data_IF_849548310557
#
_entry.id   IF_849548310557
#
_cell.length_a   1.000
_cell.length_b   1.000
_cell.length_c   1.000
_cell.angle_alpha   90.00
_cell.angle_beta   90.00
_cell.angle_gamma   90.00
#
_symmetry.space_group_name_H-M   'P 1'
#
loop_
_entity.id
_entity.type
_entity.pdbx_description
1 polymer ?
#
# COMPACT_ATOMS: atom_id res chain seq x y z
N UNK A 1 -26.48 -40.54 51.64
CA UNK A 1 -25.24 -39.55 51.56
C UNK A 1 -24.79 -39.69 50.03
N UNK A 2 -25.41 -40.42 49.01
CA UNK A 2 -25.49 -40.26 47.49
C UNK A 2 -26.00 -39.64 46.57
N UNK A 3 -26.76 -38.42 47.11
CA UNK A 3 -27.54 -37.66 46.00
C UNK A 3 -26.96 -36.10 46.04
N UNK A 4 -25.83 -35.50 46.84
CA UNK A 4 -25.12 -34.56 46.51
C UNK A 4 -23.94 -34.98 45.48
N UNK A 5 -23.32 -35.86 45.58
CA UNK A 5 -21.92 -36.63 44.71
C UNK A 5 -22.09 -36.55 43.44
N UNK A 6 -23.52 -37.14 43.26
CA UNK A 6 -23.86 -37.47 41.72
C UNK A 6 -24.03 -35.95 41.34
N UNK A 7 -24.95 -34.79 41.90
CA UNK A 7 -25.72 -33.75 41.48
C UNK A 7 -23.49 -32.96 41.12
N UNK A 8 -22.84 -33.13 41.81
CA UNK A 8 -21.18 -32.35 41.68
C UNK A 8 -21.10 -33.13 40.47
N UNK A 9 -20.67 -34.24 40.28
CA UNK A 9 -20.37 -34.64 39.21
C UNK A 9 -20.85 -34.45 37.65
N UNK A 10 -22.63 -34.31 37.84
CA UNK A 10 -23.03 -33.77 36.64
C UNK A 10 -23.10 -32.00 36.17
N UNK A 11 -22.71 -31.67 37.75
CA UNK A 11 -22.24 -30.10 37.08
C UNK A 11 -20.36 -29.89 36.39
N UNK A 12 -19.41 -30.37 37.02
CA UNK A 12 -18.26 -30.66 36.50
C UNK A 12 -18.54 -31.54 35.08
N UNK A 13 -19.03 -32.27 34.47
CA UNK A 13 -19.34 -32.72 33.46
C UNK A 13 -19.89 -31.41 32.47
N UNK A 14 -21.03 -30.73 32.75
CA UNK A 14 -21.56 -29.51 32.13
C UNK A 14 -21.27 -27.99 31.78
N UNK A 15 -20.10 -28.42 32.94
CA UNK A 15 -19.00 -27.23 32.75
C UNK A 15 -17.68 -27.74 31.86
N UNK A 16 -17.21 -28.63 31.88
CA UNK A 16 -15.96 -28.96 30.83
C UNK A 16 -16.55 -29.77 29.48
N UNK A 17 -17.72 -29.94 28.92
CA UNK A 17 -18.28 -29.85 28.19
C UNK A 17 -18.56 -28.00 27.65
N UNK A 18 -19.08 -27.23 28.32
CA UNK A 18 -19.06 -25.74 27.91
C UNK A 18 -17.73 -25.32 27.80
N UNK A 19 -16.69 -25.92 28.62
CA UNK A 19 -15.64 -25.82 28.60
C UNK A 19 -14.92 -25.56 27.31
N UNK A 20 -15.18 -26.89 26.63
CA UNK A 20 -14.62 -27.53 25.39
C UNK A 20 -15.43 -26.64 24.48
N UNK A 21 -16.78 -26.39 24.41
CA UNK A 21 -17.40 -25.59 23.16
C UNK A 21 -17.00 -24.82 23.00
N UNK A 22 -16.35 -23.57 24.34
CA UNK A 22 -15.82 -22.51 24.19
C UNK A 22 -14.71 -22.76 23.59
N UNK A 23 -13.84 -23.19 23.79
CA UNK A 23 -12.55 -23.46 23.36
C UNK A 23 -12.35 -24.00 21.81
N UNK A 24 -13.03 -24.61 21.31
CA UNK A 24 -13.80 -25.21 20.09
C UNK A 24 -14.44 -24.09 19.53
N UNK A 25 -14.45 -23.08 19.74
CA UNK A 25 -15.40 -22.09 19.05
C UNK A 25 -14.29 -20.95 18.66
N UNK A 26 -13.49 -20.45 20.04
CA UNK A 26 -12.20 -19.80 20.15
C UNK A 26 -10.90 -20.80 18.58
N UNK A 27 -11.18 -21.35 18.88
CA UNK A 27 -10.06 -22.37 17.86
C UNK A 27 -10.37 -22.08 16.21
N UNK A 28 -11.94 -22.15 16.25
CA UNK A 28 -12.23 -22.14 14.96
C UNK A 28 -11.68 -20.17 14.56
N UNK A 29 -12.32 -19.12 15.15
CA UNK A 29 -12.35 -17.49 15.10
C UNK A 29 -10.97 -17.51 15.16
N UNK A 30 -10.16 -18.16 15.61
CA UNK A 30 -8.65 -17.87 15.57
C UNK A 30 -7.98 -18.49 13.91
N UNK A 31 -8.48 -19.52 14.11
CA UNK A 31 -8.33 -20.34 12.25
C UNK A 31 -8.86 -18.98 11.56
N UNK A 32 -10.14 -18.13 11.31
CA UNK A 32 -10.77 -17.95 10.62
C UNK A 32 -10.06 -16.59 10.83
N UNK A 33 -9.34 -16.01 11.74
CA UNK A 33 -8.82 -14.52 11.80
C UNK A 33 -7.17 -14.71 11.04
N UNK A 34 -6.76 -15.91 11.26
CA UNK A 34 -5.21 -16.74 10.85
C UNK A 34 -5.81 -16.89 9.27
N UNK A 35 -6.67 -17.17 8.66
CA UNK A 35 -6.16 -17.34 7.47
C UNK A 35 -6.83 -16.30 6.60
N UNK A 36 -7.55 -15.65 7.30
CA UNK A 36 -7.56 -13.67 6.82
C UNK A 36 -6.81 -12.87 6.84
N UNK A 37 -5.45 -12.90 7.39
CA UNK A 37 -4.90 -12.22 8.08
C UNK A 37 -3.89 -12.48 6.70
N UNK A 38 -3.37 -13.73 6.74
CA UNK A 38 -2.04 -14.54 6.19
C UNK A 38 -2.52 -14.48 4.69
N UNK A 39 -4.18 -14.49 4.24
CA UNK A 39 -4.68 -14.06 2.44
C UNK A 39 -4.37 -12.60 2.53
N UNK A 40 -4.20 -11.78 3.05
CA UNK A 40 -4.21 -10.09 3.21
C UNK A 40 -2.54 -10.16 3.16
N UNK A 41 -1.71 -10.50 3.73
CA UNK A 41 -0.31 -10.71 3.64
C UNK A 41 0.12 -11.10 2.54
N UNK A 42 -0.54 -12.42 2.16
CA UNK A 42 0.13 -12.60 0.96
C UNK A 42 -0.11 -11.58 -0.18
N UNK A 43 -1.31 -11.31 -0.55
CA UNK A 43 -1.53 -10.08 -1.43
C UNK A 43 -0.51 -9.16 -1.45
N UNK A 44 -0.11 -8.38 -0.27
CA UNK A 44 0.67 -7.38 -0.06
C UNK A 44 1.94 -7.87 -0.56
N UNK A 45 2.52 -9.32 0.03
CA UNK A 45 3.87 -9.97 -0.33
C UNK A 45 3.57 -9.86 -2.06
N UNK A 46 2.77 -9.97 -2.56
CA UNK A 46 3.01 -10.58 -4.11
C UNK A 46 2.71 -9.57 -4.77
N UNK A 47 1.95 -8.39 -4.42
CA UNK A 47 1.97 -7.35 -4.94
C UNK A 47 3.35 -6.56 -5.04
N UNK A 48 4.01 -6.51 -3.55
CA UNK A 48 5.56 -6.24 -3.57
C UNK A 48 6.28 -6.83 -4.39
N UNK A 49 5.91 -7.57 -4.71
CA UNK A 49 6.98 -8.52 -5.35
C UNK A 49 7.21 -8.26 -6.42
N UNK A 50 5.62 -8.43 -7.11
CA UNK A 50 5.60 -7.89 -8.78
C UNK A 50 6.16 -6.38 -9.10
N UNK A 51 6.26 -5.45 -7.81
CA UNK A 51 6.70 -4.22 -8.51
C UNK A 51 8.23 -4.59 -8.50
N UNK A 52 9.01 -4.90 -7.78
CA UNK A 52 10.08 -5.46 -7.79
C UNK A 52 10.91 -5.86 -8.78
N UNK A 53 10.04 -6.54 -8.72
CA UNK A 53 10.81 -7.49 -10.41
C UNK A 53 10.40 -6.58 -11.75
N UNK A 54 9.24 -5.34 -11.64
CA UNK A 54 8.91 -4.25 -12.26
C UNK A 54 10.10 -3.23 -12.22
N UNK A 55 10.17 -2.81 -10.91
CA UNK A 55 11.79 -2.23 -10.67
C UNK A 55 13.16 -2.59 -11.52
N UNK A 56 13.47 -3.75 -11.40
CA UNK A 56 14.77 -4.47 -11.74
C UNK A 56 14.71 -4.17 -13.70
N UNK A 57 13.82 -4.86 -13.91
CA UNK A 57 13.55 -4.45 -15.81
C UNK A 57 13.34 -3.58 -16.66
N UNK A 58 12.69 -2.57 -15.50
CA UNK A 58 12.57 -1.02 -16.24
C UNK A 58 11.12 -1.27 -16.41
N UNK A 59 11.05 -0.09 -17.25
CA UNK A 59 9.68 0.32 -18.26
C UNK A 59 9.98 -0.48 -19.08
N UNK A 60 9.87 -1.81 -19.63
CA UNK A 60 9.63 -2.45 -20.66
C UNK A 60 8.44 -1.83 -21.23
N UNK A 61 8.75 -0.83 -22.30
CA UNK A 61 7.59 -0.48 -23.14
C UNK A 61 7.68 -1.32 -24.05
N UNK A 62 6.58 -2.43 -24.20
CA UNK A 62 6.36 -3.43 -25.31
C UNK A 62 6.27 -1.80 -26.09
N UNK A 63 6.92 -1.65 -27.09
CA UNK A 63 6.58 -1.07 -28.62
C UNK A 63 5.77 -1.33 -29.27
N UNK A 64 5.19 -2.11 -29.09
CA UNK A 64 3.37 -2.71 -29.48
C UNK A 64 2.38 -2.83 -28.53
N UNK A 65 2.45 -1.89 -27.50
CA UNK A 65 1.30 -1.75 -26.84
C UNK A 65 0.65 -0.05 -27.08
N UNK A 66 0.47 0.00 -28.36
CA UNK A 66 -0.43 0.89 -28.71
C UNK A 66 -1.57 0.81 -28.11
N UNK A 67 -1.53 1.13 -26.71
CA UNK A 67 -2.62 1.85 -25.73
C UNK A 67 -2.98 3.09 -26.09
N UNK A 68 -4.12 3.80 -26.57
CA UNK A 68 -4.16 5.19 -26.99
C UNK A 68 -3.98 5.87 -25.68
N UNK A 69 -2.52 6.16 -25.35
CA UNK A 69 -2.38 7.27 -24.59
C UNK A 69 -2.99 8.53 -24.25
N UNK A 70 -3.53 8.73 -25.54
CA UNK A 70 -3.68 9.94 -25.77
C UNK A 70 -3.30 11.22 -25.81
N UNK A 71 -1.56 10.83 -25.80
CA UNK A 71 -0.93 11.77 -25.81
C UNK A 71 0.58 11.71 -26.96
N UNK A 72 0.94 12.00 -27.57
CA UNK A 72 1.94 11.94 -28.31
C UNK A 72 3.54 11.63 -27.60
N UNK A 73 4.16 10.64 -27.86
CA UNK A 73 5.31 10.34 -27.16
C UNK A 73 6.54 10.70 -27.49
N UNK A 74 7.34 11.24 -27.30
CA UNK A 74 8.39 12.16 -27.60
C UNK A 74 9.93 10.82 -27.50
N UNK A 75 10.51 11.42 -28.74
CA UNK A 75 11.79 10.42 -28.62
C UNK A 75 12.62 10.17 -27.27
N UNK A 76 12.54 8.85 -27.24
CA UNK A 76 13.56 7.99 -25.92
C UNK A 76 12.09 7.85 -24.66
N UNK A 77 11.00 8.78 -24.77
CA UNK A 77 9.71 8.43 -24.16
C UNK A 77 8.93 7.55 -24.09
N UNK A 78 9.19 6.48 -22.67
CA UNK A 78 8.68 5.09 -22.60
C UNK A 78 7.50 5.31 -21.69
N UNK A 79 6.47 4.63 -21.92
CA UNK A 79 5.27 4.62 -21.16
C UNK A 79 5.45 3.68 -20.17
N UNK A 80 5.30 4.39 -18.78
CA UNK A 80 5.19 3.61 -17.52
C UNK A 80 3.76 3.41 -17.09
N UNK A 81 2.73 4.12 -17.20
CA UNK A 81 1.30 3.90 -16.86
C UNK A 81 0.17 4.57 -17.50
N UNK A 82 -1.08 3.95 -17.46
CA UNK A 82 -2.04 4.99 -17.98
C UNK A 82 -2.94 4.62 -16.78
N UNK A 83 -3.69 5.68 -16.22
CA UNK A 83 -4.79 5.44 -15.61
C UNK A 83 -5.96 6.23 -15.87
N UNK A 84 -7.23 5.67 -16.01
CA UNK A 84 -8.26 6.66 -16.47
C UNK A 84 -9.00 7.02 -15.02
N UNK A 85 -9.93 7.97 -15.34
CA UNK A 85 -10.65 8.27 -13.93
C UNK A 85 -9.43 9.33 -12.97
N UNK A 86 -8.80 9.57 -13.31
CA UNK A 86 -7.80 10.47 -12.31
C UNK A 86 -8.43 12.01 -11.93
N UNK A 87 -8.17 12.25 -10.46
CA UNK A 87 -8.72 13.73 -10.58
C UNK A 87 -7.35 14.58 -10.49
N UNK A 88 -7.89 16.00 -10.90
CA UNK A 88 -6.78 17.29 -11.45
C UNK A 88 -6.82 16.88 -9.56
N UNK A 89 -6.00 17.21 -8.81
CA UNK A 89 -6.47 18.33 -7.75
C UNK A 89 -5.25 19.96 -7.76
N UNK A 90 -6.03 20.61 -7.01
CA UNK A 90 -5.66 22.08 -7.03
C UNK A 90 -5.51 22.46 -5.34
N UNK A 91 -4.48 22.70 -4.76
CA UNK A 91 -4.07 22.71 -3.08
C UNK A 91 -5.36 23.97 -3.77
N UNK A 92 -5.94 24.51 -2.26
CA UNK A 92 -6.72 25.75 -2.21
C UNK A 92 -6.67 26.66 -1.16
N UNK A 93 -5.67 26.59 -0.41
CA UNK A 93 -5.14 27.78 0.16
C UNK A 93 -4.03 28.16 1.13
N UNK A 94 -3.11 29.15 1.41
CA UNK A 94 -1.91 29.62 1.95
C UNK A 94 -0.68 29.03 1.47
N UNK A 95 0.40 29.76 0.95
CA UNK A 95 1.75 28.94 0.77
C UNK A 95 2.84 28.72 2.08
N UNK A 96 2.57 27.21 1.93
CA UNK A 96 4.43 26.73 3.04
C UNK A 96 5.05 26.60 2.15
N UNK A 97 6.02 27.27 2.60
CA UNK A 97 7.26 26.74 1.91
C UNK A 97 8.14 25.72 1.65
N UNK A 98 8.42 24.85 0.93
CA UNK A 98 8.74 23.75 0.94
C UNK A 98 10.27 24.03 0.99
N UNK A 99 10.51 23.83 2.36
CA UNK A 99 12.16 24.32 2.30
C UNK A 99 12.98 22.78 2.88
N UNK A 100 13.61 22.13 2.34
CA UNK A 100 14.53 21.00 2.95
C UNK A 100 14.65 20.12 0.90
N UNK A 101 15.58 19.71 1.00
CA UNK A 101 16.11 18.92 -0.25
C UNK A 101 15.91 17.49 -0.15
N UNK A 102 15.26 16.85 -1.37
CA UNK A 102 15.30 15.69 -1.11
C UNK A 102 15.38 14.63 0.04
N UNK A 103 14.48 14.35 0.21
CA UNK A 103 13.61 13.66 1.64
C UNK A 103 13.59 12.70 1.02
N UNK A 104 14.32 11.29 1.46
CA UNK A 104 13.89 10.01 0.61
C UNK A 104 12.46 9.68 1.00
N UNK A 105 12.17 8.98 -0.33
CA UNK A 105 11.11 8.54 -0.38
C UNK A 105 10.47 7.21 0.60
N UNK A 106 9.29 7.28 1.09
CA UNK A 106 8.39 6.49 1.42
C UNK A 106 6.97 5.72 0.86
N UNK A 107 6.90 4.85 0.78
CA UNK A 107 5.39 4.52 0.07
C UNK A 107 5.05 3.66 0.80
N UNK A 108 4.03 3.41 1.38
CA UNK A 108 3.95 2.19 2.02
C UNK A 108 2.77 1.53 0.97
N UNK A 109 3.20 -0.44 0.87
CA UNK A 109 2.79 -0.78 -0.18
C UNK A 109 1.79 -1.77 0.83
N UNK A 110 1.97 -2.31 1.74
CA UNK A 110 1.06 -2.75 2.49
C UNK A 110 0.12 -2.23 3.34
N UNK A 111 -1.02 -3.00 3.48
CA UNK A 111 -2.11 -2.37 3.98
C UNK A 111 -2.25 -3.31 5.84
N UNK A 112 -1.39 -3.89 5.76
CA UNK A 112 -1.49 -4.61 7.33
C UNK A 112 -0.43 -4.21 8.41
N UNK A 113 0.44 -3.58 7.93
CA UNK A 113 1.99 -3.55 8.83
C UNK A 113 2.43 -2.07 9.06
N UNK A 114 1.70 -1.56 10.66
CA UNK A 114 2.31 -0.18 10.59
C UNK A 114 3.53 -0.59 11.87
N UNK A 115 4.76 -0.98 10.76
CA UNK A 115 6.21 0.28 11.57
C UNK A 115 6.77 1.07 11.41
N UNK A 116 6.97 1.97 12.21
CA UNK A 116 7.74 3.48 11.58
C UNK A 116 9.17 3.06 11.95
N UNK A 117 10.18 2.85 10.70
CA UNK A 117 11.37 2.78 10.99
C UNK A 117 11.79 4.38 10.52
N UNK A 118 12.45 5.08 11.23
CA UNK A 118 13.18 6.03 11.30
C UNK A 118 12.74 6.83 9.75
N UNK A 119 12.49 8.29 10.29
CA UNK A 119 12.01 9.64 9.35
C UNK A 119 12.42 10.97 10.34
N UNK A 120 13.08 11.68 10.62
CA UNK A 120 13.32 12.61 10.96
C UNK A 120 12.14 13.33 11.01
N UNK A 121 11.77 14.26 11.73
CA UNK A 121 10.67 15.49 12.06
C UNK A 121 10.34 16.66 10.93
N UNK A 122 9.69 16.02 9.98
CA UNK A 122 8.91 17.09 9.20
C UNK A 122 7.38 16.88 9.29
N UNK A 123 7.19 17.16 10.74
CA UNK A 123 5.63 17.74 11.02
C UNK A 123 4.85 18.39 9.72
N UNK A 124 4.59 17.66 8.74
CA UNK A 124 3.66 19.24 8.01
C UNK A 124 2.26 18.82 8.32
N UNK A 125 2.00 20.00 9.18
CA UNK A 125 0.38 20.33 10.00
C UNK A 125 -0.42 20.82 9.04
N UNK A 126 -0.97 19.87 7.72
CA UNK A 126 -1.60 20.34 7.00
C UNK A 126 -2.80 20.32 7.72
N UNK A 127 -3.66 21.75 7.70
CA UNK A 127 -5.27 22.25 8.09
C UNK A 127 -5.94 21.73 7.50
N UNK A 128 -6.83 21.18 8.18
CA UNK A 128 -8.37 20.43 7.21
C UNK A 128 -8.97 21.21 6.03
N UNK A 129 -8.29 20.62 5.16
CA UNK A 129 -8.39 21.40 3.39
C UNK A 129 -8.24 19.49 2.42
N UNK A 130 -9.49 19.60 2.38
CA UNK A 130 -10.24 18.13 1.24
C UNK A 130 -9.38 19.03 -0.01
N UNK A 131 -8.35 18.08 -0.98
CA UNK A 131 -7.78 19.10 -1.98
C UNK A 131 -9.22 18.95 -2.94
N UNK A 132 -9.19 19.97 -3.35
CA UNK A 132 -10.62 20.20 -3.90
C UNK A 132 -10.34 19.82 -5.67
N UNK A 133 -10.86 18.48 -6.13
CA UNK A 133 -10.40 17.92 -7.32
C UNK A 133 -11.51 19.13 -8.50
N UNK A 134 -10.62 19.60 -9.23
CA UNK A 134 -10.84 20.78 -10.67
C UNK A 134 -11.25 19.84 -11.76
N UNK A 135 -10.82 18.86 -11.87
CA UNK A 135 -11.34 17.77 -12.93
C UNK A 135 -11.01 16.58 -12.94
N UNK A 136 -11.63 15.65 -13.57
CA UNK A 136 -11.58 14.49 -13.83
C UNK A 136 -11.23 13.88 -14.99
N UNK A 137 -10.37 12.79 -15.63
CA UNK A 137 -9.76 12.92 -16.62
C UNK A 137 -8.45 11.44 -16.68
N UNK A 138 -7.80 11.34 -17.83
CA UNK A 138 -6.82 10.65 -17.79
C UNK A 138 -5.50 11.26 -17.35
N UNK A 139 -4.84 10.24 -16.47
CA UNK A 139 -3.26 10.21 -16.35
C UNK A 139 -2.29 8.94 -17.58
N UNK A 140 -1.29 10.04 -17.79
CA UNK A 140 -0.51 9.50 -18.32
C UNK A 140 0.92 9.38 -17.76
N UNK A 141 1.86 8.53 -17.35
CA UNK A 141 3.08 8.42 -16.68
C UNK A 141 3.83 7.54 -17.71
N UNK A 142 4.95 8.41 -17.62
CA UNK A 142 6.06 8.18 -18.79
C UNK A 142 7.58 8.38 -17.79
N UNK A 143 8.28 8.45 -18.34
CA UNK A 143 9.94 7.93 -17.73
C UNK A 143 10.29 9.40 -18.09
N UNK A 144 9.53 10.46 -18.56
CA UNK A 144 9.84 12.05 -18.74
C UNK A 144 9.12 12.70 -18.17
N UNK A 145 7.88 12.37 -17.92
CA UNK A 145 6.55 13.49 -17.45
C UNK A 145 5.10 12.72 -16.91
N UNK A 146 4.76 13.12 -16.25
CA UNK A 146 3.15 13.02 -15.95
C UNK A 146 2.33 13.95 -16.68
N UNK A 147 1.19 13.56 -17.43
CA UNK A 147 0.20 14.37 -18.00
C UNK A 147 -1.13 13.78 -17.77
N UNK A 148 -1.69 15.28 -17.45
CA UNK A 148 -3.12 14.22 -17.00
C UNK A 148 -3.96 15.27 -18.08
N UNK A 149 -5.17 14.72 -18.62
CA UNK A 149 -6.31 15.05 -19.82
C UNK A 149 -7.26 15.23 -19.35
N UNK A 150 -7.81 16.09 -18.95
CA UNK A 150 -9.80 15.89 -18.50
C UNK A 150 -10.41 16.95 -19.43
N UNK A 151 -11.37 16.61 -19.21
CA UNK A 151 -12.79 17.22 -20.35
C UNK A 151 -12.25 19.21 -20.02
N UNK A 152 -11.74 19.72 -19.41
CA UNK A 152 -12.10 21.42 -19.32
C UNK A 152 -10.49 21.43 -18.89
N UNK A 153 -9.44 20.35 -18.20
CA UNK A 153 -8.43 21.20 -17.84
C UNK A 153 -7.04 19.66 -18.10
N UNK A 154 -5.79 20.29 -18.81
CA UNK A 154 -4.63 19.87 -19.16
C UNK A 154 -3.35 19.88 -17.76
N UNK A 155 -2.75 18.92 -17.74
CA UNK A 155 -1.41 19.15 -16.68
C UNK A 155 -0.40 18.68 -17.30
N UNK A 156 0.70 18.80 -17.23
CA UNK A 156 1.96 18.55 -17.36
C UNK A 156 3.14 18.41 -16.46
N UNK A 157 3.65 18.10 -15.95
CA UNK A 157 4.50 17.92 -14.48
C UNK A 157 5.77 17.17 -15.35
N UNK A 158 7.00 17.98 -15.96
CA UNK A 158 8.20 17.41 -16.50
C UNK A 158 8.85 16.95 -15.49
N UNK A 159 9.59 16.20 -15.25
CA UNK A 159 10.51 15.56 -14.22
C UNK A 159 11.86 16.43 -14.42
N UNK A 160 11.95 16.88 -15.59
CA UNK A 160 13.45 17.50 -15.63
C UNK A 160 12.66 18.95 -14.92
N UNK A 161 11.70 19.37 -14.51
CA UNK A 161 11.59 21.01 -13.95
C UNK A 161 10.93 20.22 -12.54
N UNK A 162 10.79 18.84 -12.15
CA UNK A 162 10.30 18.46 -11.19
C UNK A 162 11.52 19.15 -9.78
N UNK A 163 10.62 19.49 -8.74
CA UNK A 163 11.34 19.88 -7.19
C UNK A 163 10.92 19.16 -6.29
N UNK A 164 9.78 18.51 -6.46
CA UNK A 164 9.30 17.50 -5.26
C UNK A 164 7.93 16.78 -5.53
N UNK A 165 7.68 15.27 -5.19
CA UNK A 165 6.44 14.85 -5.05
C UNK A 165 6.36 14.49 -3.98
N UNK A 166 5.31 14.53 -3.34
CA UNK A 166 4.44 14.02 -2.19
C UNK A 166 3.37 13.41 -2.20
N UNK A 167 3.43 11.89 -1.38
CA UNK A 167 2.25 11.22 -1.42
C UNK A 167 1.32 11.66 -0.06
N UNK A 168 0.17 11.62 -0.47
CA UNK A 168 -0.46 11.85 1.25
C UNK A 168 -1.05 10.13 1.72
N UNK A 169 -0.77 9.52 2.78
CA UNK A 169 -1.03 8.43 2.92
C UNK A 169 -2.79 8.89 3.45
N UNK A 170 -3.51 9.70 4.04
CA UNK A 170 -4.81 9.26 4.61
C UNK A 170 -5.73 9.59 3.24
N UNK A 171 -5.44 11.08 2.13
CA UNK A 171 -5.98 10.77 1.00
C UNK A 171 -5.44 10.44 -0.07
N UNK A 172 -5.47 9.74 -0.85
CA UNK A 172 -4.99 8.72 -1.93
C UNK A 172 -4.76 9.69 -3.13
N UNK A 173 -3.89 10.82 -2.69
CA UNK A 173 -3.42 11.95 -3.72
C UNK A 173 -2.03 12.26 -4.04
N UNK A 174 -1.56 12.58 -4.91
CA UNK A 174 0.38 12.99 -4.93
C UNK A 174 0.23 14.54 -5.51
N UNK A 175 0.96 15.23 -4.96
CA UNK A 175 0.91 16.96 -5.24
C UNK A 175 2.33 16.54 -5.94
N UNK A 176 2.17 17.60 -6.96
CA UNK A 176 3.97 17.28 -7.47
C UNK A 176 4.02 19.02 -7.74
N UNK A 177 5.29 19.53 -7.21
CA UNK A 177 5.79 20.91 -7.62
C UNK A 177 7.20 21.15 -8.41
N UNK A 178 6.61 21.58 -9.63
CA UNK A 178 7.97 21.91 -10.33
C UNK A 178 8.44 23.79 -10.02
N UNK A 179 9.46 23.73 -11.41
CA UNK A 179 10.63 24.87 -11.07
C UNK A 179 10.01 26.11 -11.53
N UNK A 180 8.91 25.88 -12.66
CA UNK A 180 8.15 27.13 -13.63
C UNK A 180 6.80 27.10 -13.38
N UNK A 181 6.21 26.87 -12.30
CA UNK A 181 4.85 27.33 -11.96
C UNK A 181 4.75 27.64 -10.40
N UNK A 182 3.92 28.90 -9.80
CA UNK A 182 3.99 29.62 -9.04
C UNK A 182 3.05 28.68 -7.72
N UNK A 183 2.00 27.43 -8.22
CA UNK A 183 1.12 26.71 -7.67
C UNK A 183 1.05 25.77 -7.84
N UNK A 184 1.44 25.12 -6.48
CA UNK A 184 1.78 23.25 -7.32
C UNK A 184 0.48 22.98 -7.23
N UNK A 185 0.24 21.47 -7.86
CA UNK A 185 -0.68 20.76 -8.13
C UNK A 185 -0.61 18.92 -7.87
N UNK A 186 -1.63 18.63 -7.91
CA UNK A 186 -1.40 16.99 -8.11
C UNK A 186 -2.56 16.21 -8.47
N UNK A 187 -2.55 15.50 -8.28
CA UNK A 187 -3.80 14.01 -9.05
C UNK A 187 -4.12 12.92 -7.16
N UNK A 188 -5.49 13.13 -7.88
CA UNK A 188 -5.97 12.36 -7.21
C UNK A 188 -6.54 11.03 -7.52
N UNK A 189 -6.62 9.78 -6.83
CA UNK A 189 -6.92 8.64 -7.16
C UNK A 189 -7.92 7.69 -5.88
N UNK A 190 -8.46 6.64 -6.68
CA UNK A 190 -8.72 5.55 -5.15
C UNK A 190 -8.16 4.75 -4.68
N UNK A 191 -8.42 4.48 -3.45
CA UNK A 191 -7.61 3.57 -2.38
C UNK A 191 -7.10 2.34 -3.08
N UNK A 192 -8.07 1.95 -4.26
CA UNK A 192 -7.71 0.60 -4.52
C UNK A 192 -6.42 0.41 -5.28
N UNK A 193 -6.16 1.88 -6.25
CA UNK A 193 -4.95 1.87 -7.53
C UNK A 193 -3.86 2.62 -6.97
N UNK A 194 -3.82 2.73 -5.41
CA UNK A 194 -2.99 3.95 -4.29
C UNK A 194 -1.27 3.49 -4.55
N UNK A 195 -1.69 1.88 -4.43
CA UNK A 195 0.11 1.35 -4.57
C UNK A 195 0.23 1.34 -5.59
N UNK A 196 -0.19 0.37 -6.70
CA UNK A 196 0.22 0.96 -8.39
C UNK A 196 0.47 2.19 -8.88
N UNK A 197 -0.39 2.82 -8.90
CA UNK A 197 -0.03 4.53 -8.93
C UNK A 197 0.99 5.13 -8.32
N UNK A 198 1.45 5.27 -7.30
CA UNK A 198 2.59 6.12 -6.32
C UNK A 198 3.60 4.70 -7.10
N UNK A 199 3.42 3.73 -7.08
CA UNK A 199 4.66 2.41 -7.45
C UNK A 199 5.27 3.72 -8.84
N UNK A 200 4.28 3.41 -9.87
CA UNK A 200 4.20 3.86 -11.32
C UNK A 200 5.20 5.40 -11.04
N UNK A 201 4.60 6.15 -10.14
CA UNK A 201 5.44 7.85 -10.25
C UNK A 201 7.25 7.93 -9.99
N UNK A 202 6.81 6.56 -9.12
CA UNK A 202 8.33 6.94 -8.68
C UNK A 202 9.46 6.00 -9.40
N UNK A 203 8.72 5.13 -10.19
CA UNK A 203 9.22 4.48 -11.52
C UNK A 203 9.84 5.22 -12.10
N UNK A 204 8.59 5.55 -12.39
CA UNK A 204 8.88 7.15 -13.82
C UNK A 204 9.79 8.34 -13.59
N UNK A 205 10.03 8.38 -12.10
CA UNK A 205 11.21 9.38 -11.52
C UNK A 205 12.25 8.75 -11.67
N UNK A 206 12.60 7.18 -11.05
CA UNK A 206 13.52 6.45 -11.06
C UNK A 206 14.29 6.81 -12.26
N UNK A 207 13.49 5.63 -13.42
CA UNK A 207 13.65 5.91 -14.94
C UNK A 207 14.27 7.07 -15.03
N UNK A 208 13.70 8.70 -14.90
CA UNK A 208 14.46 9.23 -15.42
C UNK A 208 15.45 10.39 -15.09
N UNK A 209 15.40 9.54 -13.97
CA UNK A 209 16.94 10.16 -13.17
C UNK A 209 18.00 9.16 -13.31
N UNK A 210 17.95 8.05 -13.65
CA UNK A 210 18.53 6.74 -13.79
C UNK A 210 19.11 6.41 -12.58
N UNK A 211 18.24 6.00 -11.86
CA UNK A 211 18.60 5.57 -10.26
C UNK A 211 17.41 4.64 -9.65
N UNK A 212 16.90 3.64 -10.87
CA UNK A 212 15.98 2.43 -10.69
C UNK A 212 16.91 1.58 -9.53
N UNK A 213 18.32 1.58 -8.99
CA UNK A 213 18.78 0.75 -7.99
C UNK A 213 18.46 1.54 -6.62
N UNK A 214 18.19 2.41 -6.42
CA UNK A 214 17.80 3.03 -5.03
C UNK A 214 15.87 2.66 -4.55
N UNK A 215 15.72 2.61 -5.97
CA UNK A 215 14.11 2.10 -5.48
C UNK A 215 14.04 0.93 -5.57
N UNK A 216 15.03 -0.05 -6.16
CA UNK A 216 14.95 -1.43 -5.86
C UNK A 216 15.30 -1.97 -4.60
N UNK A 217 16.42 -1.30 -4.02
CA UNK A 217 16.96 -1.35 -2.59
C UNK A 217 15.65 -1.27 -1.57
N UNK A 218 14.98 -0.05 -1.61
CA UNK A 218 14.17 0.32 -0.95
C UNK A 218 12.71 -0.46 -0.77
N UNK A 219 11.89 -0.93 -2.00
CA UNK A 219 11.51 -2.05 -2.34
C UNK A 219 12.13 -3.39 -1.78
N UNK A 220 13.38 -3.92 -1.53
CA UNK A 220 14.05 -4.77 -1.19
C UNK A 220 13.89 -4.57 0.65
N UNK A 221 13.91 -3.65 1.27
CA UNK A 221 13.93 -3.13 2.59
C UNK A 221 12.54 -3.70 2.91
N UNK A 222 11.64 -2.98 2.04
CA UNK A 222 10.23 -3.25 2.41
C UNK A 222 10.15 -4.87 2.89
N UNK A 223 9.89 -5.30 1.54
CA UNK A 223 9.90 -7.05 1.40
C UNK A 223 9.80 -7.74 2.95
N UNK A 224 11.67 -7.31 2.76
CA UNK A 224 12.30 -8.02 4.29
C UNK A 224 10.95 -7.33 5.41
N UNK A 225 10.78 -6.28 5.88
CA UNK A 225 10.22 -5.63 6.63
C UNK A 225 8.74 -6.65 6.51
N UNK A 226 7.83 -6.63 5.62
CA UNK A 226 6.63 -7.60 5.33
C UNK A 226 7.47 -9.41 5.93
N UNK A 227 8.32 -9.70 5.24
CA UNK A 227 8.37 -11.03 5.79
C UNK A 227 8.27 -11.13 7.14
N UNK A 228 8.57 -10.23 8.40
CA UNK A 228 8.77 -9.99 9.62
C UNK A 228 7.64 -10.31 10.34
N UNK A 229 6.46 -9.87 9.52
CA UNK A 229 4.97 -9.71 10.10
C UNK A 229 3.75 -10.33 9.45
N UNK A 230 4.28 -11.80 8.95
CA UNK A 230 3.42 -12.97 8.48
C UNK A 230 3.06 -13.71 9.56
N UNK A 231 1.87 -13.63 9.75
CA UNK A 231 1.11 -14.19 10.63
C UNK A 231 1.29 -15.39 10.83
N UNK A 232 1.28 -16.25 12.09
CA UNK A 232 1.79 -17.33 13.00
C UNK A 232 0.51 -18.07 13.01
N UNK A 233 0.71 -19.37 12.75
CA UNK A 233 -0.04 -20.30 13.41
C UNK A 233 -1.24 -20.34 14.71
N UNK A 234 -2.68 -20.15 14.46
CA UNK A 234 -3.10 -20.40 16.03
C UNK A 234 -2.31 -21.95 16.92
N UNK A 235 -1.82 -21.62 17.90
CA UNK A 235 -1.77 -22.76 18.35
C UNK A 235 -2.72 -23.87 18.65
N UNK A 236 -2.62 -24.94 18.85
CA UNK A 236 -3.61 -26.05 18.67
C UNK A 236 -4.25 -25.91 20.32
N UNK A 237 -5.40 -26.71 20.44
CA UNK A 237 -6.24 -26.80 21.55
C UNK A 237 -5.23 -27.72 22.57
N UNK A 238 -4.91 -28.17 24.06
CA UNK A 238 -4.02 -29.27 24.55
C UNK A 238 -5.19 -30.19 24.32
N UNK A 239 -4.14 -31.41 23.20
CA UNK A 239 -4.81 -32.75 23.30
C UNK A 239 -5.38 -33.22 24.85
N UNK A 240 -6.41 -33.51 24.67
CA UNK A 240 -7.16 -34.50 25.87
C UNK A 240 -5.81 -35.58 25.88
N UNK A 241 -5.65 -35.71 26.91
CA UNK A 241 -4.52 -37.13 27.30
C UNK A 241 -5.17 -37.73 27.04
N UNK A 242 -4.32 -38.76 26.10
CA UNK A 242 -4.83 -40.30 25.96
C UNK A 242 -4.67 -41.26 27.21
N UNK A 243 -5.96 -41.56 27.06
CA UNK A 243 -7.15 -42.01 28.40
C UNK A 243 -6.10 -43.18 28.97
N UNK A 244 -5.28 -43.18 29.64
CA UNK A 244 -4.32 -43.89 30.39
C UNK A 244 -4.69 -45.34 30.15
N UNK A 245 -3.93 -46.54 29.52
CA UNK A 245 -4.19 -47.89 29.36
C UNK A 245 -4.26 -48.08 31.16
N UNK A 246 -5.28 -48.46 31.12
CA UNK A 246 -5.90 -49.33 32.03
C UNK A 246 -5.12 -50.59 32.31
N UNK A 247 -3.49 -51.22 32.66
CA UNK A 247 -2.73 -52.22 32.67
C UNK A 247 -3.85 -52.88 33.86
N UNK A 248 -3.71 -54.00 33.83
CA UNK A 248 -4.51 -55.24 34.64
C UNK A 248 -3.66 -55.62 35.80
#
# INVERSE_FOLDING_TARGET
MGFFSDFQARRATKRAERKAAQAARAAQKAEVTYTTALAEWQEDYDEAAMMLEWARHGATGSKDDDFNTGIVLKKGEVLVGVYEKAALIEPRRQPGHYAGGYQGFSFRLAKGVRYNVGGSRGTYVQGNELPTAVDFGRLVITNQRVVFQGANNAREWAFSKMLGMTHNEVNPTTVMAVSNRQKVSGIGYDKENCAGLRFRLELARALFLGDTSSLVNELQGEIEVLKTTKPLPPTPPPSALPSGEVSS
#
